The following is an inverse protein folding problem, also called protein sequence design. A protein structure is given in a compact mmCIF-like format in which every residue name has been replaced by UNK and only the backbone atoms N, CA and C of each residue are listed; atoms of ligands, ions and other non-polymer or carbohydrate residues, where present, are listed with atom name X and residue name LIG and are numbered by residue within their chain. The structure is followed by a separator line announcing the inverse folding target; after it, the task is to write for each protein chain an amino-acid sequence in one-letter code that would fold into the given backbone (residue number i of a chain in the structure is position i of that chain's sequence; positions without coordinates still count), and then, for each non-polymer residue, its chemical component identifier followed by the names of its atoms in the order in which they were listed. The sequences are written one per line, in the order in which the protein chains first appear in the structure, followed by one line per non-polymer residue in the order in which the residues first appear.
data_IF_392906844668
#
_entry.id   IF_392906844668
#
_cell.length_a   1.000
_cell.length_b   1.000
_cell.length_c   1.000
_cell.angle_alpha   90.00
_cell.angle_beta   90.00
_cell.angle_gamma   90.00
#
_symmetry.space_group_name_H-M   'P 1'
#
loop_
_entity.id
_entity.type
_entity.pdbx_description
1 polymer ?
#
# COMPACT_ATOMS: atom_id res chain seq x y z
N UNK A 1 19.89 9.09 28.93
CA UNK A 1 19.49 10.50 29.34
C UNK A 1 21.16 10.97 29.17
N UNK A 2 22.15 10.28 29.69
CA UNK A 2 23.73 10.08 29.75
C UNK A 2 24.31 11.04 28.42
N UNK A 3 23.83 10.06 27.42
CA UNK A 3 24.53 11.02 26.03
C UNK A 3 23.43 12.31 26.26
N UNK A 4 22.56 12.60 26.60
CA UNK A 4 21.72 13.81 26.19
C UNK A 4 22.89 14.87 27.16
N UNK A 5 22.56 14.41 28.86
CA UNK A 5 23.39 15.10 29.49
C UNK A 5 24.83 15.67 28.97
N UNK A 6 25.70 14.94 28.70
CA UNK A 6 26.82 14.98 28.20
C UNK A 6 26.91 16.20 26.82
N UNK A 7 25.74 16.14 26.50
CA UNK A 7 25.60 16.92 24.79
C UNK A 7 24.81 18.12 25.80
N UNK A 8 24.98 18.60 27.09
CA UNK A 8 23.74 19.73 27.63
C UNK A 8 22.34 19.93 26.87
N UNK A 9 22.05 18.89 26.32
CA UNK A 9 20.62 18.63 26.27
C UNK A 9 19.43 18.63 27.51
N UNK A 10 19.72 18.28 28.64
CA UNK A 10 18.90 18.20 29.66
C UNK A 10 19.73 19.37 30.77
N UNK A 11 18.11 19.53 31.31
CA UNK A 11 18.58 20.53 32.95
C UNK A 11 17.19 19.48 33.92
N UNK A 12 17.77 20.08 35.36
CA UNK A 12 17.09 19.93 36.43
C UNK A 12 16.32 21.24 36.80
N UNK A 13 15.20 20.92 36.87
CA UNK A 13 14.14 21.70 37.50
C UNK A 13 13.09 21.36 38.16
N UNK A 14 12.58 21.80 39.45
CA UNK A 14 11.66 21.35 40.25
C UNK A 14 11.38 19.40 40.75
N UNK A 15 12.98 19.49 40.72
CA UNK A 15 13.14 17.85 40.87
C UNK A 15 12.86 16.78 40.28
N UNK A 16 12.53 17.05 38.30
CA UNK A 16 12.40 16.67 37.55
C UNK A 16 13.71 17.27 36.21
N UNK A 17 13.81 15.89 35.27
CA UNK A 17 15.11 16.01 34.77
C UNK A 17 14.15 16.53 32.86
N UNK A 18 14.45 17.69 32.61
CA UNK A 18 13.88 18.33 31.36
C UNK A 18 14.74 17.96 30.04
N UNK A 19 14.38 17.61 29.31
CA UNK A 19 14.93 17.64 27.83
C UNK A 19 14.76 19.22 27.31
N UNK A 20 15.98 19.55 26.49
CA UNK A 20 15.75 21.09 25.66
C UNK A 20 15.12 21.04 24.30
N UNK A 21 13.86 20.52 24.18
CA UNK A 21 13.24 20.17 22.72
C UNK A 21 12.86 21.49 22.10
N UNK A 22 12.45 23.07 22.87
CA UNK A 22 12.87 23.98 22.03
C UNK A 22 14.14 24.58 21.59
N UNK A 23 15.42 23.78 21.48
CA UNK A 23 16.59 24.19 20.60
C UNK A 23 16.57 23.15 19.70
N UNK A 24 15.44 22.27 19.37
CA UNK A 24 14.97 21.51 18.37
C UNK A 24 14.09 22.31 17.54
N UNK A 25 13.11 23.11 18.15
CA UNK A 25 12.09 23.48 17.36
C UNK A 25 10.66 23.18 17.71
N UNK A 26 10.22 22.55 18.81
CA UNK A 26 9.01 22.20 19.67
C UNK A 26 8.69 23.38 20.78
N UNK A 27 7.50 23.52 20.68
CA UNK A 27 6.83 24.55 21.80
C UNK A 27 7.30 24.85 22.73
N UNK A 28 8.00 23.94 23.85
CA UNK A 28 8.46 23.76 25.32
C UNK A 28 9.17 22.99 25.04
N UNK A 29 9.56 22.58 26.91
CA UNK A 29 10.70 21.43 26.81
C UNK A 29 9.92 20.88 27.39
N UNK A 30 10.18 19.20 27.36
CA UNK A 30 9.71 17.94 27.93
C UNK A 30 10.26 17.36 29.42
N UNK A 31 9.50 17.08 30.15
CA UNK A 31 9.92 16.10 31.21
C UNK A 31 10.68 14.90 30.50
N UNK A 32 11.12 14.00 30.77
CA UNK A 32 11.68 13.12 30.89
C UNK A 32 12.10 12.14 32.31
N UNK A 33 12.09 12.92 33.13
CA UNK A 33 12.18 11.77 34.35
C UNK A 33 11.44 12.93 35.01
N UNK A 34 10.21 12.00 35.64
CA UNK A 34 10.03 13.21 36.98
C UNK A 34 10.78 13.46 38.47
N UNK A 35 9.93 14.46 39.30
CA UNK A 35 10.05 14.13 40.27
C UNK A 35 10.19 13.16 41.01
N UNK A 36 9.70 12.23 41.06
CA UNK A 36 9.80 10.70 41.89
C UNK A 36 10.71 9.82 41.49
N UNK A 37 11.24 10.53 40.23
CA UNK A 37 12.69 9.46 39.50
C UNK A 37 12.13 8.47 38.19
N UNK A 38 11.01 8.90 38.14
CA UNK A 38 10.48 7.52 37.19
C UNK A 38 10.29 8.23 36.18
N UNK A 39 11.06 7.28 34.46
CA UNK A 39 10.88 7.81 33.76
C UNK A 39 9.70 8.03 32.82
N UNK A 40 9.28 9.52 32.28
CA UNK A 40 8.16 9.72 31.22
C UNK A 40 7.90 8.43 29.97
N UNK A 41 6.85 8.58 29.45
CA UNK A 41 6.71 7.49 28.10
C UNK A 41 8.06 8.41 27.20
N UNK A 42 8.27 9.78 26.81
CA UNK A 42 8.98 10.17 26.16
C UNK A 42 10.54 10.10 26.59
N UNK A 43 11.04 9.55 27.75
CA UNK A 43 11.71 8.98 27.84
C UNK A 43 12.53 7.78 27.42
N UNK A 44 11.45 7.13 27.89
CA UNK A 44 11.42 5.10 26.62
C UNK A 44 11.32 5.26 25.34
N UNK A 45 10.82 6.60 24.93
CA UNK A 45 10.80 6.98 22.80
C UNK A 45 12.27 7.25 22.46
N UNK A 46 12.93 8.27 23.58
CA UNK A 46 14.00 8.52 23.14
C UNK A 46 15.21 7.35 23.55
N UNK A 47 15.10 6.60 23.83
CA UNK A 47 15.73 5.12 24.40
C UNK A 47 15.53 3.98 22.91
N UNK A 48 14.61 4.28 22.29
CA UNK A 48 14.15 3.09 22.11
C UNK A 48 14.38 3.75 20.24
N UNK A 49 14.60 5.12 20.25
CA UNK A 49 14.74 5.34 18.93
C UNK A 49 16.72 5.57 18.64
N UNK A 50 17.01 5.38 19.92
CA UNK A 50 18.25 4.98 20.05
C UNK A 50 19.15 3.70 19.90
N UNK A 51 18.36 2.71 20.72
CA UNK A 51 18.00 1.14 20.23
C UNK A 51 17.87 0.80 19.26
N UNK A 52 17.20 1.25 18.06
CA UNK A 52 17.04 1.23 16.66
C UNK A 52 18.39 1.47 16.01
N UNK A 53 18.52 2.82 16.35
CA UNK A 53 19.79 3.17 14.95
C UNK A 53 20.85 2.20 15.65
N UNK A 54 21.33 1.86 16.68
CA UNK A 54 22.21 1.13 17.50
C UNK A 54 22.33 -0.12 16.84
N UNK A 55 21.48 -1.37 16.49
CA UNK A 55 21.50 -1.93 15.40
C UNK A 55 21.68 -1.84 14.47
N UNK A 56 22.12 -0.64 13.79
CA UNK A 56 22.88 -0.53 12.53
C UNK A 56 21.71 -0.15 11.22
N UNK A 57 20.39 0.32 11.81
CA UNK A 57 19.78 0.87 10.20
C UNK A 57 19.96 1.83 10.29
N UNK A 58 19.94 2.49 8.74
CA UNK A 58 20.32 3.86 8.32
C UNK A 58 18.62 4.97 8.42
N UNK A 59 17.67 3.84 8.00
CA UNK A 59 16.03 4.53 8.26
C UNK A 59 15.27 3.61 9.11
N UNK A 60 14.64 4.53 9.91
CA UNK A 60 13.56 3.69 10.87
C UNK A 60 12.13 4.67 10.14
N UNK A 61 11.50 3.55 9.94
CA UNK A 61 10.09 4.10 9.87
C UNK A 61 8.93 3.32 10.54
N UNK A 62 8.30 4.77 11.35
CA UNK A 62 7.17 4.60 12.59
C UNK A 62 5.64 4.79 11.86
N UNK A 63 5.41 3.49 12.59
CA UNK A 63 3.72 3.62 12.06
C UNK A 63 3.25 3.42 12.92
N UNK A 64 1.88 4.52 12.95
CA UNK A 64 1.10 5.24 14.11
C UNK A 64 0.05 5.51 13.53
N UNK A 65 -1.07 5.46 14.66
CA UNK A 65 -2.35 6.36 14.19
C UNK A 65 -2.46 7.80 14.32
N UNK A 66 -2.94 8.46 13.68
CA UNK A 66 -2.96 9.78 13.28
C UNK A 66 -3.40 10.53 14.49
N UNK A 67 -3.97 9.88 15.32
CA UNK A 67 -3.91 10.33 16.75
C UNK A 67 -2.77 10.73 17.60
N UNK A 68 -1.74 9.89 16.97
CA UNK A 68 -0.01 10.01 17.50
C UNK A 68 0.52 11.41 16.88
N UNK A 69 0.13 12.48 15.50
CA UNK A 69 0.53 13.09 14.89
C UNK A 69 1.20 14.26 15.78
N UNK A 70 0.76 15.09 16.99
CA UNK A 70 1.27 15.81 18.20
C UNK A 70 2.52 15.38 18.38
N UNK A 71 3.32 14.19 18.53
CA UNK A 71 4.39 13.29 19.16
C UNK A 71 5.49 13.41 17.84
N UNK A 72 5.12 13.20 16.67
CA UNK A 72 6.14 13.14 15.61
C UNK A 72 7.25 13.76 16.21
N UNK A 73 6.89 15.64 15.44
CA UNK A 73 7.76 16.53 15.72
C UNK A 73 8.83 16.23 17.17
N UNK A 74 8.81 15.72 18.11
CA UNK A 74 9.34 15.80 19.05
C UNK A 74 10.27 14.46 19.04
N UNK A 75 10.05 13.39 18.92
CA UNK A 75 10.36 12.37 18.58
C UNK A 75 11.42 12.48 17.29
N UNK A 76 11.52 13.43 16.45
CA UNK A 76 12.27 14.11 15.42
C UNK A 76 13.16 14.73 16.42
N UNK A 77 13.06 15.57 17.29
CA UNK A 77 13.41 16.41 17.48
C UNK A 77 15.03 15.62 19.37
N UNK A 78 14.02 14.73 19.64
CA UNK A 78 14.70 13.51 20.33
C UNK A 78 15.72 13.19 19.42
N UNK A 79 15.66 12.30 18.23
CA UNK A 79 16.67 11.33 17.49
C UNK A 79 17.61 12.27 16.92
N UNK A 80 17.09 13.73 16.69
CA UNK A 80 18.69 14.85 16.29
C UNK A 80 19.39 14.73 17.40
N UNK A 81 18.23 15.14 19.09
CA UNK A 81 19.28 15.70 20.27
C UNK A 81 20.39 14.18 20.04
N UNK A 82 20.01 13.32 20.03
CA UNK A 82 20.83 11.57 20.17
C UNK A 82 22.01 11.21 19.23
N UNK A 83 22.38 12.49 18.03
CA UNK A 83 23.36 12.56 16.98
C UNK A 83 23.06 12.32 16.12
N UNK A 84 21.80 11.42 15.82
CA UNK A 84 20.93 10.98 14.40
C UNK A 84 19.92 11.87 13.52
N UNK A 85 20.44 11.90 12.15
CA UNK A 85 19.79 12.57 11.44
C UNK A 85 18.17 12.39 10.78
N UNK A 86 17.90 13.73 11.53
CA UNK A 86 16.12 13.65 11.68
C UNK A 86 15.43 13.19 10.04
N UNK A 87 16.13 13.53 8.77
CA UNK A 87 15.60 12.63 7.95
C UNK A 87 15.88 11.01 8.04
N UNK A 88 16.49 11.00 8.62
CA UNK A 88 16.16 9.18 8.63
C UNK A 88 15.44 8.76 9.77
N UNK A 89 14.69 9.33 10.05
CA UNK A 89 13.51 8.95 10.76
C UNK A 89 12.15 9.52 10.53
N UNK A 90 11.24 8.65 10.09
CA UNK A 90 10.43 8.59 9.59
C UNK A 90 8.92 7.89 9.92
N UNK A 91 7.89 8.79 9.99
CA UNK A 91 6.65 8.30 10.58
C UNK A 91 5.46 8.49 9.30
N UNK A 92 4.81 7.28 9.18
CA UNK A 92 3.82 7.06 8.44
C UNK A 92 2.48 6.82 9.73
N UNK A 93 1.86 8.24 9.32
CA UNK A 93 0.25 8.45 10.23
C UNK A 93 -0.61 7.79 9.50
N UNK A 94 -0.98 6.99 10.35
CA UNK A 94 -2.37 5.94 9.63
C UNK A 94 -4.01 6.68 10.20
N UNK A 95 -4.47 6.71 8.60
CA UNK A 95 -6.01 7.73 9.28
C UNK A 95 -6.68 6.81 9.56
N UNK A 96 -7.84 6.77 10.19
CA UNK A 96 -8.84 6.48 10.80
C UNK A 96 -9.89 4.97 10.14
N UNK A 97 -9.88 4.19 10.27
CA UNK A 97 -10.60 2.84 9.41
C UNK A 97 -11.70 2.91 10.32
N UNK A 98 -12.98 2.87 9.70
CA UNK A 98 -14.68 2.43 9.94
C UNK A 98 -14.99 1.61 9.10
N UNK A 99 -15.74 0.87 9.65
CA UNK A 99 -16.19 -0.42 9.02
C UNK A 99 -17.85 0.03 8.75
N UNK A 100 -17.91 0.17 7.15
CA UNK A 100 -19.24 0.21 7.13
C UNK A 100 -20.31 -1.26 6.32
N UNK A 101 -21.61 -0.95 6.70
CA UNK A 101 -22.14 -2.38 5.98
C UNK A 101 -23.51 -1.47 5.59
N UNK A 102 -24.15 -1.15 4.67
CA UNK A 102 -25.32 -0.96 3.50
C UNK A 102 -25.24 0.69 4.20
N UNK A 103 -23.96 1.58 3.66
CA UNK A 103 -23.53 2.90 4.08
C UNK A 103 -23.88 3.34 5.34
N UNK A 104 -24.35 2.00 6.62
CA UNK A 104 -24.26 2.47 8.21
C UNK A 104 -22.46 2.17 8.81
N UNK A 105 -21.91 3.37 9.35
CA UNK A 105 -20.71 2.58 10.52
C UNK A 105 -21.01 1.32 11.30
N UNK A 106 -20.42 0.78 11.27
CA UNK A 106 -20.61 -0.66 12.08
C UNK A 106 -19.71 -0.30 13.49
N UNK A 107 -20.68 0.45 14.94
CA UNK A 107 -20.23 0.85 16.04
C UNK A 107 -19.27 -0.57 16.65
N UNK A 108 -18.18 -0.21 16.79
CA UNK A 108 -17.06 -0.90 17.45
C UNK A 108 -17.14 -0.27 18.95
N UNK A 109 -17.28 -1.28 20.12
CA UNK A 109 -17.53 -0.98 21.33
C UNK A 109 -16.53 -2.17 21.79
N UNK A 110 -15.57 -1.90 22.28
CA UNK A 110 -14.43 -3.27 23.38
C UNK A 110 -15.66 -3.02 24.87
N UNK A 111 -15.97 -1.97 25.08
CA UNK A 111 -17.14 -2.50 26.23
C UNK A 111 -18.37 -3.30 26.05
N UNK A 112 -19.00 -3.12 24.65
CA UNK A 112 -20.41 -3.64 24.79
C UNK A 112 -19.90 -5.38 24.02
N UNK A 113 -18.36 -5.35 23.51
CA UNK A 113 -18.11 -6.63 23.18
C UNK A 113 -18.92 -6.60 21.25
N UNK A 114 -18.89 -5.95 20.91
CA UNK A 114 -18.88 -5.39 19.67
C UNK A 114 -18.03 -5.39 18.99
N UNK A 115 -16.66 -5.50 19.06
CA UNK A 115 -15.27 -5.43 18.79
C UNK A 115 -15.00 -6.38 17.19
N UNK A 116 -15.03 -5.93 15.53
CA UNK A 116 -14.59 -6.83 14.88
C UNK A 116 -13.15 -7.29 14.97
N UNK A 117 -12.31 -8.16 14.92
CA UNK A 117 -11.20 -8.50 14.84
C UNK A 117 -10.65 -8.62 13.37
N UNK A 118 -9.41 -8.27 13.46
CA UNK A 118 -8.75 -8.65 11.79
C UNK A 118 -8.94 -9.70 11.36
N UNK A 119 -9.15 -11.03 11.92
CA UNK A 119 -9.62 -12.77 11.67
C UNK A 119 -10.80 -12.91 11.37
N UNK A 120 -11.93 -11.94 12.03
CA UNK A 120 -13.18 -11.70 11.72
C UNK A 120 -13.58 -10.77 10.30
N UNK A 121 -12.69 -9.93 10.05
CA UNK A 121 -12.71 -9.15 8.57
C UNK A 121 -11.91 -10.33 7.82
N UNK A 122 -10.84 -10.67 7.86
CA UNK A 122 -10.38 -11.74 6.67
C UNK A 122 -11.50 -12.36 6.63
N UNK A 123 -11.76 -13.50 7.47
CA UNK A 123 -13.07 -14.29 7.39
C UNK A 123 -14.20 -13.86 6.63
N UNK A 124 -14.47 -12.50 7.01
CA UNK A 124 -15.89 -12.13 6.26
C UNK A 124 -15.70 -11.89 4.36
N UNK A 125 -14.53 -11.47 4.20
CA UNK A 125 -14.36 -10.24 2.91
C UNK A 125 -13.17 -11.19 2.17
N UNK A 126 -12.69 -12.01 2.81
CA UNK A 126 -11.01 -12.65 2.11
C UNK A 126 -10.34 -11.75 2.27
N UNK A 127 -8.49 -12.46 2.15
CA UNK A 127 -7.53 -11.70 2.14
C UNK A 127 -7.47 -10.88 1.02
N UNK A 128 -7.40 -10.86 -0.04
CA UNK A 128 -7.99 -10.13 -1.29
C UNK A 128 -7.92 -8.77 -1.11
N UNK A 129 -9.36 -8.87 -1.22
CA UNK A 129 -10.41 -8.03 -0.96
C UNK A 129 -9.97 -6.87 0.58
N UNK A 130 -9.50 -7.53 1.96
CA UNK A 130 -9.56 -7.01 2.83
C UNK A 130 -7.71 -6.28 1.93
N UNK A 131 -6.54 -6.14 1.63
CA UNK A 131 -5.42 -6.20 1.37
C UNK A 131 -5.72 -4.88 0.34
N UNK A 132 -6.88 -5.12 -0.51
CA UNK A 132 -7.15 -4.24 -1.96
C UNK A 132 -7.79 -3.35 -1.06
N UNK A 133 -8.52 -2.99 -0.42
CA UNK A 133 -9.55 -2.08 -0.04
C UNK A 133 -8.37 -0.86 1.00
N UNK A 134 -7.32 -1.52 1.83
CA UNK A 134 -6.30 -0.79 2.87
C UNK A 134 -5.67 -0.37 1.53
N UNK A 135 -4.57 -0.65 0.67
CA UNK A 135 -3.66 -0.63 0.36
C UNK A 135 -4.55 0.47 -1.26
N UNK A 136 -5.34 0.69 -1.15
CA UNK A 136 -6.04 1.76 -2.13
C UNK A 136 -6.14 2.86 -1.53
N UNK A 137 -5.79 3.39 -0.47
CA UNK A 137 -5.71 4.87 -0.33
C UNK A 137 -4.50 5.10 0.41
N UNK A 138 -4.35 6.44 0.28
CA UNK A 138 -2.65 6.53 1.18
C UNK A 138 -2.52 6.72 2.52
N UNK A 139 -1.95 6.36 3.46
CA UNK A 139 -2.04 5.76 5.01
C UNK A 139 -2.67 7.02 5.76
N UNK A 140 -2.30 8.07 5.52
CA UNK A 140 -3.17 9.27 6.52
C UNK A 140 -4.86 9.60 5.62
N UNK A 141 -5.07 8.63 4.74
CA UNK A 141 -6.28 9.36 4.57
C UNK A 141 -7.19 7.86 5.58
N UNK A 142 -8.64 8.73 6.15
CA UNK A 142 -9.42 7.87 6.61
C UNK A 142 -10.48 6.90 5.41
N UNK A 143 -10.60 5.51 5.70
CA UNK A 143 -11.34 5.12 5.23
C UNK A 143 -12.37 4.14 5.75
N UNK A 144 -13.73 4.45 4.83
CA UNK A 144 -14.88 3.96 4.70
C UNK A 144 -14.52 2.39 4.49
N UNK A 145 -14.41 1.27 5.24
CA UNK A 145 -14.14 0.28 4.72
C UNK A 145 -15.56 -0.68 4.46
N UNK A 146 -16.45 -0.59 3.22
CA UNK A 146 -17.62 -1.61 2.85
C UNK A 146 -17.42 -2.74 3.14
N UNK A 147 -18.15 -3.58 3.78
CA UNK A 147 -17.74 -4.80 4.10
C UNK A 147 -18.51 -5.67 3.25
N UNK A 148 -19.99 -5.16 2.88
CA UNK A 148 -20.94 -6.04 1.46
C UNK A 148 -20.30 -5.28 0.37
N UNK A 149 -19.24 -4.34 -0.31
CA UNK A 149 -18.91 -4.08 -1.26
C UNK A 149 -17.59 -5.04 -1.63
N UNK A 150 -16.84 -5.10 -0.61
CA UNK A 150 -16.00 -6.48 -0.52
C UNK A 150 -16.05 -7.93 -0.34
N UNK A 151 -17.29 -8.26 -0.41
CA UNK A 151 -17.89 -9.58 -0.43
C UNK A 151 -18.27 -10.00 -1.88
N UNK A 152 -18.37 -8.79 -2.62
CA UNK A 152 -19.41 -9.07 -3.74
C UNK A 152 -18.58 -9.73 -5.07
N UNK A 153 -18.87 -10.65 -5.32
CA UNK A 153 -17.83 -11.32 -6.54
C UNK A 153 -18.65 -10.58 -8.01
N UNK A 154 -18.54 -9.55 -8.38
CA UNK A 154 -18.76 -8.55 -9.36
C UNK A 154 -18.05 -7.70 -9.80
N UNK A 155 -18.26 -6.50 -11.06
CA UNK A 155 -17.38 -5.84 -11.39
C UNK A 155 -17.64 -5.09 -10.15
N UNK A 156 -18.33 -4.51 -9.55
CA UNK A 156 -18.76 -3.26 -8.52
C UNK A 156 -17.18 -3.72 -7.54
N UNK A 157 -16.60 -4.60 -7.54
CA UNK A 157 -16.02 -4.83 -6.39
C UNK A 157 -14.50 -4.79 -7.22
N UNK A 158 -13.37 -3.98 -6.80
CA UNK A 158 -12.36 -3.58 -7.52
C UNK A 158 -11.63 -4.47 -7.73
N UNK A 159 -10.79 -4.99 -6.94
CA UNK A 159 -10.76 -6.24 -6.63
C UNK A 159 -10.86 -7.46 -7.26
N UNK A 160 -11.94 -7.77 -7.49
CA UNK A 160 -12.44 -8.97 -8.39
C UNK A 160 -12.43 -8.07 -9.76
N UNK A 161 -12.62 -7.19 -10.09
CA UNK A 161 -12.62 -6.84 -11.36
C UNK A 161 -11.13 -6.99 -11.88
N UNK A 162 -10.38 -6.72 -11.15
CA UNK A 162 -9.15 -7.17 -11.44
C UNK A 162 -8.66 -8.37 -11.75
N UNK A 163 -8.57 -9.18 -10.78
CA UNK A 163 -8.75 -10.78 -10.76
C UNK A 163 -9.41 -11.39 -11.66
N UNK A 164 -10.45 -11.02 -12.18
CA UNK A 164 -11.23 -11.59 -13.23
C UNK A 164 -10.84 -11.08 -14.65
N UNK A 165 -9.91 -10.09 -14.98
CA UNK A 165 -9.16 -9.69 -16.42
C UNK A 165 -8.54 -10.31 -16.43
N UNK A 166 -7.49 -11.05 -15.42
CA UNK A 166 -6.03 -11.79 -15.08
C UNK A 166 -6.92 -13.74 -15.45
N UNK A 167 -7.64 -14.03 -14.60
CA UNK A 167 -8.53 -15.14 -15.15
C UNK A 167 -9.23 -15.24 -16.74
N UNK A 168 -9.80 -14.22 -16.94
CA UNK A 168 -10.71 -13.96 -18.19
C UNK A 168 -8.93 -14.02 -19.67
N UNK A 169 -7.82 -13.58 -19.33
CA UNK A 169 -7.15 -13.90 -20.69
C UNK A 169 -6.19 -15.04 -20.00
N UNK A 170 -6.41 -15.72 -19.02
CA UNK A 170 -6.14 -17.54 -18.70
C UNK A 170 -6.64 -18.11 -19.73
N UNK A 171 -8.53 -17.70 -19.72
CA UNK A 171 -9.25 -18.31 -20.61
C UNK A 171 -9.40 -18.36 -22.12
N UNK A 172 -9.28 -16.87 -22.36
CA UNK A 172 -8.49 -16.66 -24.13
C UNK A 172 -7.16 -17.64 -24.12
N UNK A 173 -6.14 -17.61 -23.89
CA UNK A 173 -4.89 -18.11 -23.83
C UNK A 173 -5.06 -19.77 -23.64
N UNK A 174 -6.04 -20.45 -23.37
CA UNK A 174 -6.43 -21.52 -23.45
C UNK A 174 -7.24 -22.16 -24.44
N UNK A 175 -8.01 -21.38 -24.68
CA UNK A 175 -9.04 -21.71 -26.14
C UNK A 175 -8.19 -21.32 -27.15
N UNK A 176 -7.40 -20.32 -27.12
CA UNK A 176 -6.39 -20.42 -28.10
C UNK A 176 -5.31 -21.74 -28.74
N UNK A 177 -4.96 -22.16 -28.05
CA UNK A 177 -4.27 -23.48 -28.07
C UNK A 177 -5.12 -24.52 -28.51
N UNK A 178 -6.39 -24.47 -27.33
CA UNK A 178 -7.47 -25.30 -28.41
C UNK A 178 -7.50 -25.44 -29.96
N UNK A 179 -7.38 -23.93 -30.25
CA UNK A 179 -7.69 -23.43 -31.65
C UNK A 179 -6.26 -23.84 -32.41
N UNK A 180 -5.46 -24.48 -31.92
CA UNK A 180 -3.89 -24.54 -32.48
C UNK A 180 -3.14 -23.43 -32.85
N UNK A 181 -3.54 -21.93 -31.95
CA UNK A 181 -3.11 -20.73 -32.20
C UNK A 181 -1.90 -20.57 -30.67
N UNK A 182 -0.82 -20.29 -30.90
CA UNK A 182 0.27 -19.90 -30.24
C UNK A 182 0.74 -18.25 -30.07
N UNK A 183 1.25 -18.01 -28.99
CA UNK A 183 1.56 -16.43 -28.94
C UNK A 183 2.96 -16.32 -29.96
N UNK A 184 2.93 -15.19 -30.43
CA UNK A 184 4.06 -14.77 -31.26
C UNK A 184 4.87 -14.54 -30.20
N UNK A 185 6.50 -14.26 -30.26
CA UNK A 185 7.83 -13.66 -29.56
C UNK A 185 7.49 -12.17 -29.52
N UNK A 186 6.93 -11.55 -30.39
CA UNK A 186 6.97 -9.89 -30.48
C UNK A 186 5.28 -9.50 -30.66
N UNK A 187 5.47 -8.52 -30.92
CA UNK A 187 3.87 -7.53 -30.49
C UNK A 187 4.82 -6.82 -32.09
N UNK A 188 5.44 -7.10 -33.07
CA UNK A 188 5.58 -6.02 -34.42
C UNK A 188 4.55 -5.93 -35.31
N UNK A 189 4.43 -4.80 -35.66
CA UNK A 189 3.13 -4.44 -37.07
C UNK A 189 1.97 -4.62 -35.93
N UNK A 190 1.75 -4.66 -34.67
CA UNK A 190 0.48 -4.99 -34.01
C UNK A 190 0.61 -3.14 -33.54
N UNK A 191 0.45 -2.46 -33.44
CA UNK A 191 0.57 -1.12 -32.54
C UNK A 191 0.50 -0.11 -33.58
N UNK A 192 0.18 -0.15 -34.72
CA UNK A 192 -0.12 0.27 -35.82
C UNK A 192 -2.05 0.72 -35.18
N UNK A 193 -2.47 -0.18 -34.79
CA UNK A 193 -4.01 -0.26 -34.32
C UNK A 193 -4.06 0.20 -32.98
N UNK A 194 -4.90 1.21 -32.81
CA UNK A 194 -5.51 1.92 -31.77
C UNK A 194 -5.57 1.10 -29.90
N UNK A 195 -6.81 -0.13 -30.50
CA UNK A 195 -6.62 -0.86 -29.22
C UNK A 195 -5.30 -1.52 -28.66
N UNK A 196 -4.75 -1.91 -30.00
CA UNK A 196 -3.60 -3.08 -29.29
C UNK A 196 -2.77 -1.50 -28.81
N UNK A 197 -2.12 -0.34 -29.60
CA UNK A 197 -1.36 0.43 -28.74
C UNK A 197 -1.88 1.43 -27.52
N UNK A 198 -3.06 1.31 -27.43
CA UNK A 198 -3.39 1.71 -26.12
C UNK A 198 -3.21 1.06 -24.76
N UNK A 199 -3.51 -0.16 -25.28
CA UNK A 199 -3.45 -1.32 -24.28
C UNK A 199 -1.64 -1.57 -23.61
N UNK A 200 -0.45 -1.35 -25.45
CA UNK A 200 0.56 -1.65 -24.83
C UNK A 200 1.34 -0.68 -24.04
N UNK A 201 0.65 0.74 -24.57
CA UNK A 201 1.19 1.48 -23.41
C UNK A 201 0.69 1.81 -22.14
N UNK A 202 -0.22 0.84 -21.40
CA UNK A 202 -0.56 0.61 -19.72
C UNK A 202 0.45 -0.06 -19.66
N UNK A 203 0.48 -1.03 -20.46
CA UNK A 203 1.33 -2.47 -19.62
C UNK A 203 2.90 -1.92 -19.93
N UNK A 204 3.36 -0.98 -20.82
CA UNK A 204 4.79 -0.22 -20.58
C UNK A 204 4.81 0.32 -19.12
N UNK A 205 3.80 0.97 -18.80
CA UNK A 205 3.83 1.94 -17.50
C UNK A 205 4.11 1.19 -16.15
N UNK A 206 3.77 -0.37 -15.69
CA UNK A 206 4.44 -0.43 -14.44
C UNK A 206 5.45 -0.13 -13.54
N UNK A 207 6.83 -0.35 -14.99
CA UNK A 207 7.78 0.43 -14.09
C UNK A 207 7.96 1.46 -12.89
N UNK A 208 7.61 2.76 -14.07
CA UNK A 208 7.14 4.02 -13.15
C UNK A 208 5.71 3.88 -12.16
N UNK A 209 5.04 3.57 -12.35
CA UNK A 209 4.60 3.09 -11.20
C UNK A 209 4.68 3.03 -9.57
N UNK A 210 6.00 1.81 -10.10
CA UNK A 210 6.43 0.88 -8.91
C UNK A 210 7.49 1.99 -8.31
N UNK A 211 7.90 2.74 -9.30
CA UNK A 211 9.32 3.83 -9.14
C UNK A 211 8.33 5.00 -8.34
N UNK A 212 7.52 5.46 -8.47
CA UNK A 212 6.41 6.35 -8.24
C UNK A 212 5.96 6.09 -6.22
N UNK A 213 5.67 4.99 -6.81
CA UNK A 213 4.97 4.53 -5.51
C UNK A 213 6.31 4.18 -4.06
N UNK A 214 7.36 3.66 -4.72
CA UNK A 214 8.71 3.67 -3.87
C UNK A 214 9.17 5.16 -3.27
N UNK A 215 9.09 6.23 -4.36
CA UNK A 215 9.46 7.48 -3.79
C UNK A 215 8.28 8.19 -3.08
N UNK A 216 7.18 7.51 -3.41
CA UNK A 216 5.76 8.23 -2.25
C UNK A 216 5.69 7.18 -1.69
N UNK A 217 6.43 6.27 -0.84
CA UNK A 217 5.77 5.29 0.18
C UNK A 217 4.52 4.97 0.53
N UNK A 218 3.66 4.92 -0.91
CA UNK A 218 2.57 4.53 -0.88
C UNK A 218 1.92 3.63 -1.52
N UNK A 219 0.79 3.13 -1.82
CA UNK A 219 0.57 1.84 -2.74
C UNK A 219 -0.70 2.27 -3.22
N UNK A 220 -0.96 3.36 -3.04
CA UNK A 220 -2.96 3.43 -4.20
C UNK A 220 -2.37 3.71 -5.52
N UNK A 221 -0.79 3.98 -5.85
CA UNK A 221 -0.99 4.36 -7.28
C UNK A 221 -0.87 2.72 -8.18
N UNK A 222 -0.23 1.75 -6.98
CA UNK A 222 -0.65 0.50 -7.73
C UNK A 222 -1.69 -0.32 -7.85
N UNK A 223 -2.64 0.05 -7.45
CA UNK A 223 -4.35 -0.31 -7.36
C UNK A 223 -5.29 0.47 -8.24
N UNK A 224 -4.71 1.53 -8.68
CA UNK A 224 -5.12 2.78 -9.25
C UNK A 224 -4.82 2.42 -11.04
N UNK A 225 -3.39 1.58 -10.86
CA UNK A 225 -2.93 1.42 -12.38
C UNK A 225 -3.52 0.41 -12.81
N UNK A 226 -3.70 -0.97 -11.69
CA UNK A 226 -4.05 -2.74 -12.08
C UNK A 226 -5.65 -2.58 -12.14
N UNK A 227 -6.14 -1.40 -11.98
CA UNK A 227 -7.81 -1.31 -12.47
C UNK A 227 -8.20 -0.57 -13.71
N UNK A 228 -7.13 0.61 -13.95
CA UNK A 228 -6.66 1.18 -15.40
C UNK A 228 -6.21 -0.02 -16.41
N UNK A 229 -5.45 -1.00 -16.13
CA UNK A 229 -5.16 -2.19 -17.19
C UNK A 229 -6.19 -2.74 -17.20
N UNK A 230 -6.74 -3.31 -16.33
CA UNK A 230 -7.74 -4.55 -16.08
C UNK A 230 -9.04 -3.42 -17.38
N UNK A 231 -9.46 -2.41 -17.08
CA UNK A 231 -9.86 -1.65 -18.08
C UNK A 231 -9.60 -1.18 -19.23
N UNK A 232 -8.23 -0.86 -19.59
CA UNK A 232 -7.59 -1.33 -21.06
C UNK A 232 -8.17 -2.68 -21.62
N UNK A 233 -7.38 -3.53 -20.62
CA UNK A 233 -7.59 -4.93 -21.62
C UNK A 233 -9.31 -5.61 -22.02
N UNK A 234 -10.51 -5.27 -20.93
CA UNK A 234 -11.38 -5.18 -21.70
C UNK A 234 -11.81 -4.79 -22.39
N UNK A 235 -11.82 -3.27 -22.66
CA UNK A 235 -11.67 -2.73 -23.83
C UNK A 235 -11.24 -3.18 -25.56
N UNK A 236 -10.13 -3.38 -25.22
CA UNK A 236 -9.31 -4.13 -25.94
C UNK A 236 -9.93 -5.77 -26.43
N UNK A 237 -10.07 -6.46 -25.32
CA UNK A 237 -11.22 -7.46 -25.71
C UNK A 237 -12.47 -7.09 -26.55
N UNK A 238 -13.00 -6.48 -25.94
CA UNK A 238 -14.65 -6.19 -27.19
C UNK A 238 -14.43 -5.59 -28.26
N UNK A 239 -12.87 -4.60 -28.33
CA UNK A 239 -13.02 -4.16 -30.08
C UNK A 239 -12.14 -5.12 -30.76
N UNK A 240 -11.06 -6.26 -30.21
CA UNK A 240 -10.10 -6.24 -31.32
C UNK A 240 -10.81 -8.07 -30.80
N UNK A 241 -10.75 -9.14 -31.74
CA UNK A 241 -11.41 -10.41 -31.51
C UNK A 241 -9.56 -11.04 -31.56
N UNK A 242 -9.25 -11.76 -30.57
CA UNK A 242 -7.83 -12.06 -30.17
C UNK A 242 -7.71 -13.48 -30.44
N UNK A 243 -8.47 -14.11 -30.62
CA UNK A 243 -8.87 -15.67 -30.86
C UNK A 243 -9.73 -15.56 -32.57
N UNK A 244 -8.64 -15.89 -33.70
CA UNK A 244 -9.28 -15.52 -34.82
C UNK A 244 -8.26 -16.25 -36.09
N UNK A 245 -9.21 -17.85 -35.82
CA UNK A 245 -7.98 -18.53 -37.07
C UNK A 245 -7.94 -18.62 -38.45
N UNK A 246 -8.94 -17.29 -38.75
CA UNK A 246 -8.50 -17.10 -40.11
C UNK A 246 -7.24 -15.57 -40.14
N UNK A 247 -6.88 -15.39 -39.28
CA UNK A 247 -5.88 -14.08 -39.28
C UNK A 247 -5.06 -14.50 -38.28
N UNK A 248 -4.40 -15.98 -38.54
CA UNK A 248 -3.29 -16.88 -37.52
C UNK A 248 -2.38 -15.81 -37.04
N UNK A 249 -2.05 -15.37 -37.66
CA UNK A 249 -0.41 -14.36 -37.36
C UNK A 249 -0.50 -13.06 -36.60
N UNK A 250 -2.21 -12.17 -36.86
CA UNK A 250 -2.77 -11.04 -36.36
C UNK A 250 -2.90 -11.66 -34.69
N UNK A 251 -3.65 -13.14 -34.99
CA UNK A 251 -3.94 -13.90 -33.55
C UNK A 251 -2.88 -13.81 -32.45
N UNK A 252 -1.77 -14.92 -33.34
CA UNK A 252 -0.32 -15.01 -32.44
C UNK A 252 -0.08 -13.64 -31.70
N UNK A 253 0.02 -12.27 -32.65
CA UNK A 253 0.22 -11.00 -31.62
C UNK A 253 -0.38 -10.52 -30.68
N UNK A 254 -1.81 -10.50 -30.75
CA UNK A 254 -2.84 -9.88 -29.85
C UNK A 254 -2.65 -10.97 -28.61
N UNK A 255 -2.64 -12.30 -29.02
CA UNK A 255 -1.98 -13.38 -28.08
C UNK A 255 -0.89 -12.87 -26.76
N UNK A 256 0.07 -12.31 -27.36
CA UNK A 256 1.18 -12.04 -26.80
C UNK A 256 1.31 -10.93 -26.15
N UNK A 257 0.71 -10.02 -26.75
CA UNK A 257 0.08 -8.33 -25.90
C UNK A 257 -0.71 -9.11 -24.72
N UNK A 258 -1.67 -10.12 -24.89
CA UNK A 258 -2.74 -10.62 -23.71
C UNK A 258 -2.45 -11.32 -22.74
N UNK A 259 -0.59 -11.89 -22.75
CA UNK A 259 -0.05 -12.39 -21.92
C UNK A 259 0.92 -11.46 -21.12
N UNK A 260 1.60 -10.40 -22.18
CA UNK A 260 1.59 -9.75 -21.71
C UNK A 260 1.44 -8.54 -20.67
N UNK A 261 -0.23 -8.80 -20.82
CA UNK A 261 -0.85 -8.35 -19.73
C UNK A 261 -1.27 -8.99 -18.83
N UNK A 262 -1.38 -10.36 -18.80
CA UNK A 262 -1.24 -11.08 -17.66
C UNK A 262 -0.55 -11.22 -16.97
N UNK A 263 0.59 -10.94 -17.02
CA UNK A 263 1.93 -10.99 -16.15
C UNK A 263 2.30 -9.95 -15.98
N UNK A 264 1.48 -8.84 -16.25
CA UNK A 264 2.00 -7.21 -15.66
C UNK A 264 0.91 -7.12 -14.38
N UNK A 265 -0.32 -7.58 -14.71
CA UNK A 265 -1.54 -7.48 -13.70
C UNK A 265 -1.32 -8.93 -12.66
N UNK A 266 -0.73 -9.50 -12.94
CA UNK A 266 -0.03 -10.66 -11.82
C UNK A 266 0.63 -10.29 -10.78
N UNK A 267 2.28 -9.19 -11.74
CA UNK A 267 2.84 -8.50 -11.42
C UNK A 267 2.80 -7.64 -9.96
N UNK A 268 1.64 -6.42 -10.68
CA UNK A 268 0.70 -5.43 -9.55
C UNK A 268 0.63 -6.39 -8.41
N UNK A 269 -0.38 -7.21 -8.85
CA UNK A 269 -1.48 -7.96 -7.52
C UNK A 269 -0.48 -8.13 -6.68
N UNK A 270 0.86 -9.02 -7.02
CA UNK A 270 2.05 -9.37 -6.51
C UNK A 270 2.56 -8.79 -5.19
N UNK A 271 2.53 -7.54 -5.71
CA UNK A 271 3.61 -6.06 -5.05
C UNK A 271 2.45 -5.94 -4.12
N UNK A 272 1.08 -5.96 -4.21
CA UNK A 272 0.07 -5.62 -3.39
C UNK A 272 0.01 -6.95 -2.31
N UNK A 273 0.45 -8.33 -2.77
CA UNK A 273 -0.03 -9.89 -1.76
C UNK A 273 -1.20 -9.76 -2.04
N UNK A 274 -1.05 -9.73 -3.57
CA UNK A 274 -2.90 -9.87 -3.95
C UNK A 274 -2.83 -11.60 -5.24
N UNK A 275 -3.80 -12.11 -4.84
CA UNK A 275 -3.91 -14.13 -5.87
C UNK A 275 -4.03 -13.26 -7.15
N UNK A 276 -3.52 -13.73 -8.18
CA UNK A 276 -3.88 -13.49 -9.82
C UNK A 276 -4.21 -14.98 -10.21
N UNK A 277 -5.49 -15.41 -10.05
CA UNK A 277 -5.96 -16.29 -9.89
C UNK A 277 -6.57 -16.67 -11.59
N UNK A 278 -6.38 -18.01 -11.95
CA UNK A 278 -6.64 -18.49 -13.59
C UNK A 278 -7.69 -18.77 -13.81
N UNK A 279 -8.48 -18.69 -13.00
CA UNK A 279 -10.16 -19.32 -12.43
C UNK A 279 -10.96 -18.66 -11.73
N UNK A 280 -11.81 -17.55 -11.87
CA UNK A 280 -13.31 -17.69 -11.21
C UNK A 280 -14.21 -17.76 -11.50
#
# INVERSE_FOLDING_TARGET
VERLRAADQVYEQDGATWFRSTAFGDDKDRVIYRSDGRPTYFAADIGYVTEKFSRGFDHLIYIWGVDHHGTVARNKNAAQAMGYDPDHYQVLLIGWVRFVVDGVEVSMSKRAGTFVTLDDLLDAVGTDAARWFFASRAAHVEIDFDIELAKKQSAENPVYYVQYAHARIASIVRKAAEAGLAPAPGVEGLLAGEPEAALARVVSRLPEVVEDAVLAEETQGITAYATELATQFHAFYRDARVVDTDQPERSARRLALALATQTTLANALALLGISAPDAM
#
